data_IF_124299584353
#
_entry.id   IF_124299584353
#
_cell.length_a   1.000
_cell.length_b   1.000
_cell.length_c   1.000
_cell.angle_alpha   90.00
_cell.angle_beta   90.00
_cell.angle_gamma   90.00
#
_symmetry.space_group_name_H-M   'P 1'
#
loop_
_entity.id
_entity.type
_entity.pdbx_description
1 polymer ?
#
# COMPACT_ATOMS: atom_id res chain seq x y z
N UNK A 1 -5.94 -8.28 25.20
CA UNK A 1 -5.25 -8.94 25.92
C UNK A 1 -4.00 -7.59 26.66
N UNK A 2 -3.82 -7.93 28.00
CA UNK A 2 -3.12 -6.85 28.81
C UNK A 2 -1.34 -7.77 29.13
N UNK A 3 -0.32 -7.03 28.05
CA UNK A 3 1.09 -7.26 27.87
C UNK A 3 1.91 -6.29 28.93
N UNK A 4 2.72 -6.39 29.71
CA UNK A 4 3.49 -5.59 30.34
C UNK A 4 4.74 -5.80 29.21
N UNK A 5 5.68 -4.16 29.07
CA UNK A 5 6.61 -4.29 28.26
C UNK A 5 7.60 -3.54 28.82
N UNK A 6 9.17 -3.97 28.56
CA UNK A 6 10.20 -2.52 28.84
C UNK A 6 10.26 -1.43 27.75
N UNK A 7 9.85 -0.40 27.72
CA UNK A 7 10.74 0.88 26.51
C UNK A 7 11.58 1.85 27.11
N UNK A 8 12.43 1.39 26.00
CA UNK A 8 13.27 3.05 26.41
C UNK A 8 12.79 4.47 26.55
N UNK A 9 13.18 5.25 27.42
CA UNK A 9 12.49 6.53 27.65
C UNK A 9 12.35 7.63 26.16
N UNK A 10 13.41 7.22 25.26
CA UNK A 10 13.61 8.29 24.22
C UNK A 10 12.67 7.63 23.48
N UNK A 11 12.30 6.12 22.96
CA UNK A 11 11.03 5.77 22.41
C UNK A 11 9.45 6.01 22.78
N UNK A 12 9.56 6.04 24.00
CA UNK A 12 8.01 5.86 24.84
C UNK A 12 7.97 7.60 24.90
N UNK A 13 8.73 8.90 24.91
CA UNK A 13 8.87 9.95 24.17
C UNK A 13 8.37 10.21 22.62
N UNK A 14 9.21 9.57 21.80
CA UNK A 14 8.29 9.70 20.49
C UNK A 14 7.14 8.71 20.44
N UNK A 15 6.57 8.26 20.87
CA UNK A 15 5.46 7.62 20.68
C UNK A 15 4.72 8.65 21.22
N UNK A 16 4.28 9.55 21.90
CA UNK A 16 3.80 10.23 22.96
C UNK A 16 3.58 11.58 21.94
N UNK A 17 4.50 11.75 21.34
CA UNK A 17 4.28 13.17 20.67
C UNK A 17 3.66 12.53 19.22
N UNK A 18 3.86 11.35 18.91
CA UNK A 18 3.14 10.71 17.42
C UNK A 18 1.88 10.80 17.79
N UNK A 19 1.15 10.14 19.19
CA UNK A 19 -0.32 9.74 19.95
C UNK A 19 -0.69 11.13 20.34
N UNK A 20 0.13 12.32 20.12
CA UNK A 20 -0.39 13.84 20.50
C UNK A 20 -0.81 14.25 19.04
N UNK A 21 0.49 14.43 18.24
CA UNK A 21 -0.18 14.13 16.56
C UNK A 21 -0.99 13.83 15.85
N UNK A 22 -1.75 12.62 16.21
CA UNK A 22 -2.54 11.46 15.33
C UNK A 22 -3.84 12.03 16.26
N UNK A 23 -3.94 12.71 17.28
CA UNK A 23 -4.75 12.75 18.72
C UNK A 23 -5.83 11.45 18.98
N UNK A 24 -4.55 10.28 19.05
CA UNK A 24 -5.11 8.91 19.50
C UNK A 24 -4.35 9.02 20.74
N UNK A 25 -4.53 7.54 21.31
CA UNK A 25 -3.42 6.92 22.69
C UNK A 25 -2.35 6.60 22.21
N UNK A 26 -1.13 6.35 23.20
CA UNK A 26 -0.01 5.72 23.00
C UNK A 26 -0.29 4.08 22.92
N UNK A 27 -1.25 3.52 24.07
CA UNK A 27 -1.65 2.02 23.20
C UNK A 27 -1.47 2.17 21.52
N UNK A 28 -2.57 2.46 21.00
CA UNK A 28 -2.95 2.98 19.67
C UNK A 28 -1.43 2.92 18.57
N UNK A 29 -0.87 3.71 18.99
CA UNK A 29 0.42 3.66 18.08
C UNK A 29 1.29 2.64 18.47
N UNK A 30 1.45 1.95 19.83
CA UNK A 30 2.25 0.47 19.87
C UNK A 30 1.56 -0.39 19.24
N UNK A 31 -0.26 -0.53 19.08
CA UNK A 31 -0.95 -1.30 18.59
C UNK A 31 -0.11 -1.55 16.90
N UNK A 32 0.04 -0.38 16.41
CA UNK A 32 0.05 0.05 14.86
C UNK A 32 1.18 -0.29 14.76
N UNK A 33 2.27 0.08 15.48
CA UNK A 33 3.69 -0.42 15.14
C UNK A 33 4.01 -1.69 15.25
N UNK A 34 3.50 -2.45 15.84
CA UNK A 34 3.27 -3.61 16.67
C UNK A 34 3.30 -4.43 15.12
N UNK A 35 2.05 -4.27 14.87
CA UNK A 35 1.06 -4.61 13.47
C UNK A 35 2.21 -4.67 11.98
N UNK A 36 2.71 -3.58 12.42
CA UNK A 36 3.21 -3.16 10.69
C UNK A 36 4.67 -3.94 10.89
N UNK A 37 5.18 -4.17 11.42
CA UNK A 37 6.34 -4.79 11.77
C UNK A 37 6.10 -6.53 11.72
N UNK A 38 4.75 -6.87 12.17
CA UNK A 38 4.36 -8.18 11.99
C UNK A 38 4.27 -8.37 10.49
N UNK A 39 3.51 -7.38 10.05
CA UNK A 39 3.11 -7.62 8.11
C UNK A 39 4.51 -7.49 7.39
N UNK A 40 5.37 -6.73 7.79
CA UNK A 40 6.83 -6.50 7.55
C UNK A 40 7.59 -7.93 7.20
N UNK A 41 7.50 -8.42 8.67
CA UNK A 41 8.50 -9.59 8.47
C UNK A 41 7.66 -10.71 8.14
N UNK A 42 6.35 -10.95 8.07
CA UNK A 42 5.26 -11.87 7.33
C UNK A 42 5.63 -11.76 5.61
N UNK A 43 5.71 -10.37 5.17
CA UNK A 43 5.48 -10.01 3.54
C UNK A 43 6.78 -10.97 2.65
N UNK A 44 6.61 -11.67 2.00
CA UNK A 44 7.53 -12.56 1.39
C UNK A 44 8.59 -11.66 0.55
N UNK A 45 9.96 -12.68 0.86
CA UNK A 45 11.27 -11.35 0.32
C UNK A 45 10.46 -11.08 -0.87
N UNK A 46 10.96 -9.82 -0.91
CA UNK A 46 10.43 -8.24 -1.78
C UNK A 46 11.06 -8.81 -3.46
N UNK A 47 10.33 -9.29 -4.02
CA UNK A 47 10.77 -9.96 -5.35
C UNK A 47 10.78 -8.51 -6.08
N UNK A 48 12.20 -8.56 -6.61
CA UNK A 48 12.89 -8.31 -7.59
C UNK A 48 12.06 -8.05 -8.81
N UNK A 49 10.75 -7.36 -8.75
CA UNK A 49 9.62 -7.89 -10.19
C UNK A 49 10.24 -6.29 -10.79
N UNK A 50 10.94 -6.57 -11.95
CA UNK A 50 10.37 -5.15 -12.86
C UNK A 50 9.35 -5.01 -13.61
N UNK A 51 8.39 -4.72 -12.99
CA UNK A 51 7.17 -4.37 -14.03
C UNK A 51 7.48 -3.86 -15.40
N UNK A 52 6.99 -4.53 -16.65
CA UNK A 52 7.38 -4.04 -17.41
C UNK A 52 6.63 -3.08 -18.20
N UNK A 53 7.07 -2.06 -18.33
CA UNK A 53 6.96 -0.49 -19.07
C UNK A 53 6.80 -0.84 -20.70
N UNK A 54 5.36 -0.87 -20.57
CA UNK A 54 5.16 -1.13 -22.22
C UNK A 54 5.30 0.34 -22.80
N UNK A 55 5.64 0.48 -23.61
CA UNK A 55 6.33 1.53 -24.21
C UNK A 55 4.97 2.30 -25.22
N UNK A 56 3.58 2.58 -24.67
CA UNK A 56 2.50 3.09 -24.77
C UNK A 56 2.34 4.54 -25.10
N UNK A 57 3.19 4.92 -25.81
CA UNK A 57 2.85 6.40 -26.29
C UNK A 57 1.49 6.53 -27.50
N UNK A 58 0.79 4.91 -27.34
CA UNK A 58 -0.61 5.50 -27.94
C UNK A 58 -1.74 6.07 -27.40
N UNK A 59 -2.60 6.70 -27.97
CA UNK A 59 -3.91 7.03 -27.86
C UNK A 59 -4.36 6.76 -26.51
N UNK A 60 -4.62 7.73 -25.67
CA UNK A 60 -5.12 7.25 -24.38
C UNK A 60 -6.75 7.75 -24.33
N UNK A 61 -7.17 6.23 -23.97
CA UNK A 61 -8.86 6.30 -24.11
C UNK A 61 -9.10 6.16 -22.57
N UNK A 62 -10.43 6.55 -22.63
CA UNK A 62 -11.05 6.76 -20.84
C UNK A 62 -11.56 5.24 -20.76
N UNK A 63 -10.68 4.40 -20.05
CA UNK A 63 -11.48 2.86 -19.61
C UNK A 63 -12.71 3.10 -19.49
N UNK A 64 -13.14 3.91 -18.50
CA UNK A 64 -15.32 3.90 -18.55
C UNK A 64 -16.01 3.98 -19.71
N UNK A 65 -15.21 4.18 -20.98
CA UNK A 65 -15.90 4.50 -22.04
C UNK A 65 -15.93 3.03 -23.23
N UNK A 66 -16.62 1.94 -22.81
CA UNK A 66 -16.77 1.01 -22.77
C UNK A 66 -16.71 0.73 -24.52
N UNK A 67 -16.95 1.48 -25.35
CA UNK A 67 -16.86 1.70 -26.74
C UNK A 67 -15.81 1.74 -27.25
N UNK A 68 -15.36 2.52 -26.91
CA UNK A 68 -13.69 3.29 -26.90
C UNK A 68 -12.69 1.96 -26.76
N UNK A 69 -13.00 1.20 -25.50
CA UNK A 69 -11.86 0.39 -25.33
C UNK A 69 -12.07 -0.68 -25.79
N UNK A 70 -13.78 -1.01 -26.58
CA UNK A 70 -13.48 -2.73 -27.62
C UNK A 70 -12.78 -2.11 -28.84
N UNK A 71 -12.72 -1.09 -29.19
CA UNK A 71 -12.26 -0.23 -30.15
C UNK A 71 -10.81 -0.13 -29.86
N UNK A 72 -10.15 0.09 -29.16
CA UNK A 72 -8.79 0.48 -29.15
C UNK A 72 -7.74 -1.11 -28.71
N UNK A 73 -8.74 -2.27 -28.07
CA UNK A 73 -8.34 -3.62 -28.06
C UNK A 73 -8.70 -4.52 -29.31
N UNK A 74 -9.30 -4.07 -30.48
CA UNK A 74 -9.31 -4.67 -31.63
C UNK A 74 -10.29 -5.89 -31.67
N UNK A 75 -11.32 -5.95 -30.37
CA UNK A 75 -12.42 -6.76 -30.34
C UNK A 75 -13.61 -6.31 -31.24
N UNK A 76 -13.63 -5.32 -32.18
CA UNK A 76 -14.35 -4.96 -33.20
C UNK A 76 -13.97 -5.46 -34.26
N UNK A 77 -13.03 -6.13 -34.71
CA UNK A 77 -12.28 -6.62 -35.90
C UNK A 77 -12.96 -7.77 -36.43
N UNK A 78 -13.62 -7.95 -37.41
CA UNK A 78 -14.45 -8.84 -37.61
C UNK A 78 -13.53 -9.60 -37.92
N UNK A 79 -13.58 -11.12 -36.96
CA UNK A 79 -12.72 -12.45 -37.58
C UNK A 79 -12.61 -12.93 -39.15
N UNK A 80 -11.88 -12.85 -39.87
CA UNK A 80 -11.49 -12.91 -40.98
C UNK A 80 -11.79 -15.11 -41.12
#
# INVERSE_FOLDING_TARGET
>A
MRTTVTIADDVLREARLEAARTNQSVSSVLEAALREHLVRTQSAARVDFVLPTFGGGGLLIDILDKEALAEALGDNEPIA
#
